data_IF_696665685878
#
_entry.id   IF_696665685878
#
_cell.length_a   1.000
_cell.length_b   1.000
_cell.length_c   1.000
_cell.angle_alpha   90.00
_cell.angle_beta   90.00
_cell.angle_gamma   90.00
#
_symmetry.space_group_name_H-M   'P 1'
#
loop_
_entity.id
_entity.type
_entity.pdbx_description
1 polymer ?
#
# COMPACT_ATOMS: atom_id res chain seq x y z
N UNK A 1 13.85 -28.31 -14.63
CA UNK A 1 12.74 -27.34 -13.50
C UNK A 1 12.35 -25.77 -14.19
N UNK A 2 11.05 -25.53 -13.95
CA UNK A 2 10.79 -23.92 -14.61
C UNK A 2 11.21 -22.91 -13.35
N UNK A 3 12.04 -22.13 -13.58
CA UNK A 3 12.64 -21.11 -12.67
C UNK A 3 11.25 -20.11 -12.50
N UNK A 4 11.48 -20.49 -11.14
CA UNK A 4 10.25 -19.52 -9.93
C UNK A 4 10.42 -17.85 -10.76
N UNK A 5 9.75 -17.30 -11.29
CA UNK A 5 9.61 -16.40 -12.13
C UNK A 5 9.63 -15.44 -10.91
N UNK A 6 10.42 -14.39 -10.72
CA UNK A 6 10.84 -13.21 -9.62
C UNK A 6 9.70 -12.51 -10.06
N UNK A 7 8.55 -12.55 -9.91
CA UNK A 7 7.19 -11.73 -9.93
C UNK A 7 8.43 -10.23 -8.90
N UNK A 8 8.70 -9.57 -9.97
CA UNK A 8 9.46 -8.52 -9.75
C UNK A 8 8.15 -7.71 -9.32
N UNK A 9 7.91 -7.51 -7.90
CA UNK A 9 6.70 -7.04 -7.00
C UNK A 9 6.80 -5.54 -7.31
N UNK A 10 5.69 -5.19 -8.57
CA UNK A 10 5.67 -3.62 -9.06
C UNK A 10 5.91 -3.01 -7.65
N UNK A 11 7.24 -1.65 -7.53
CA UNK A 11 7.62 -1.77 -6.53
C UNK A 11 6.24 -0.95 -5.67
N UNK A 12 5.90 -1.58 -4.43
CA UNK A 12 4.61 -1.39 -3.90
C UNK A 12 4.99 0.22 -2.79
N UNK A 13 5.03 0.75 -4.00
CA UNK A 13 5.49 1.89 -2.95
C UNK A 13 5.03 3.54 -3.84
N UNK A 14 4.31 4.11 -2.72
CA UNK A 14 3.52 5.33 -3.55
C UNK A 14 2.36 6.10 -2.14
N UNK A 15 1.92 6.99 -2.74
CA UNK A 15 1.23 7.86 -1.58
C UNK A 15 -0.27 7.31 -1.93
N UNK A 16 -1.14 7.13 -0.95
CA UNK A 16 -2.36 7.08 -1.50
C UNK A 16 -3.57 7.90 -1.58
N UNK A 17 -4.11 7.73 -2.97
CA UNK A 17 -4.89 9.06 -3.37
C UNK A 17 -6.57 8.56 -2.92
N UNK A 18 -7.06 7.41 -2.71
CA UNK A 18 -8.05 6.62 -2.42
C UNK A 18 -7.98 5.52 -1.40
N UNK A 19 -8.92 5.46 -0.26
CA UNK A 19 -9.06 3.67 0.33
C UNK A 19 -10.27 3.47 -0.11
N UNK A 20 -10.13 2.54 -0.86
CA UNK A 20 -11.06 1.38 -1.35
C UNK A 20 -12.29 0.59 0.08
N UNK A 21 -11.33 0.43 0.40
CA UNK A 21 -12.06 -0.47 1.68
C UNK A 21 -11.05 -1.19 3.15
N UNK A 22 -11.54 -0.97 3.77
CA UNK A 22 -10.82 -1.56 5.37
C UNK A 22 -11.45 -2.20 6.56
N UNK A 23 -10.97 -3.65 6.41
CA UNK A 23 -11.37 -4.79 7.33
C UNK A 23 -10.94 -4.96 8.90
N UNK A 24 -10.12 -4.17 9.46
CA UNK A 24 -9.24 -3.86 10.13
C UNK A 24 -8.15 -4.78 10.68
N UNK A 25 -7.93 -5.30 9.40
CA UNK A 25 -6.31 -6.11 9.30
C UNK A 25 -5.60 -5.81 8.15
N UNK A 26 -6.26 -5.41 6.97
CA UNK A 26 -6.01 -5.38 5.53
C UNK A 26 -6.74 -4.38 5.31
N UNK A 27 -6.23 -3.00 4.20
CA UNK A 27 -6.79 -2.08 3.40
C UNK A 27 -6.32 -2.53 2.03
N UNK A 28 -7.32 -2.08 1.41
CA UNK A 28 -8.02 -2.16 -0.35
C UNK A 28 -7.40 -0.11 -0.78
N UNK A 29 -6.06 -0.37 -1.46
CA UNK A 29 -6.12 1.20 -1.79
C UNK A 29 -5.88 1.56 -3.04
N UNK A 30 -5.63 2.76 -3.34
CA UNK A 30 -5.60 3.24 -4.61
C UNK A 30 -4.34 4.18 -4.90
N UNK A 31 -3.30 3.78 -5.37
CA UNK A 31 -2.17 4.88 -5.19
C UNK A 31 -1.56 5.81 -6.53
N UNK A 32 -1.07 6.64 -5.90
CA UNK A 32 -0.97 7.69 -7.12
C UNK A 32 -0.37 7.37 -8.27
N UNK A 33 0.51 6.55 -8.53
CA UNK A 33 0.85 6.20 -9.81
C UNK A 33 -0.34 5.64 -10.11
N UNK A 34 -1.10 5.00 -9.69
CA UNK A 34 -2.69 4.34 -10.38
C UNK A 34 -3.03 3.00 -10.14
N UNK A 35 -2.07 2.25 -9.24
CA UNK A 35 -2.16 1.30 -9.36
C UNK A 35 -3.25 0.79 -7.78
N UNK A 36 -3.85 -0.21 -7.88
CA UNK A 36 -4.70 -0.82 -6.41
C UNK A 36 -3.73 -1.90 -6.04
N UNK A 37 -3.96 -1.68 -4.76
CA UNK A 37 -2.97 -2.59 -3.82
C UNK A 37 -3.82 -3.40 -2.53
N UNK A 38 -3.09 -4.11 -2.22
CA UNK A 38 -4.02 -4.36 -0.75
C UNK A 38 -2.98 -4.47 0.09
N UNK A 39 -2.77 -3.69 1.31
CA UNK A 39 -1.63 -3.74 2.05
C UNK A 39 -2.17 -4.55 3.50
N UNK A 40 -1.51 -4.97 4.12
CA UNK A 40 -1.52 -5.56 5.76
C UNK A 40 -1.78 -4.24 6.51
N UNK A 41 -2.65 -3.81 7.55
CA UNK A 41 -2.39 -2.42 8.56
C UNK A 41 -3.07 -2.73 9.46
N UNK A 42 -2.84 -2.17 10.58
CA UNK A 42 -3.15 -2.21 12.36
C UNK A 42 -4.79 -1.06 12.52
N UNK A 43 -4.28 -0.04 11.42
CA UNK A 43 -5.03 1.14 11.35
C UNK A 43 -5.86 1.55 9.74
N UNK A 44 -6.70 2.05 9.90
CA UNK A 44 -7.32 2.14 8.69
C UNK A 44 -6.75 3.49 7.96
N UNK A 45 -6.45 3.47 6.97
CA UNK A 45 -5.22 4.18 6.38
C UNK A 45 -6.12 5.49 5.94
N UNK A 46 -5.56 6.51 5.55
CA UNK A 46 -6.20 7.88 4.89
C UNK A 46 -5.27 8.29 3.99
N UNK A 47 -6.40 9.37 3.42
CA UNK A 47 -5.66 9.77 1.76
C UNK A 47 -4.03 11.08 2.50
N UNK A 48 -3.54 10.35 1.68
CA UNK A 48 -2.05 11.37 1.53
C UNK A 48 -0.74 10.38 2.64
N UNK A 49 -1.61 9.41 3.34
CA UNK A 49 -0.18 8.49 3.29
C UNK A 49 0.60 7.68 2.65
N UNK A 50 1.69 7.32 3.14
CA UNK A 50 2.56 6.61 2.00
C UNK A 50 2.29 5.05 2.15
N UNK A 51 2.79 4.22 1.37
CA UNK A 51 2.93 3.06 1.22
C UNK A 51 4.42 2.86 1.22
N UNK A 52 5.26 1.77 1.09
CA UNK A 52 6.80 1.40 1.28
C UNK A 52 6.44 0.37 1.31
N UNK A 53 6.69 -0.26 0.13
CA UNK A 53 6.79 -1.92 -0.16
C UNK A 53 5.95 -2.55 0.30
N UNK A 54 4.68 -2.33 0.15
CA UNK A 54 4.03 -2.67 0.38
C UNK A 54 3.01 -2.78 1.54
N UNK A 55 3.63 -1.90 2.50
CA UNK A 55 3.22 -1.38 3.90
C UNK A 55 2.71 -0.16 3.97
N UNK A 56 2.09 0.14 5.30
CA UNK A 56 1.41 1.50 5.46
C UNK A 56 2.71 2.17 6.49
N UNK A 57 2.73 3.06 5.93
CA UNK A 57 3.95 4.16 6.49
C UNK A 57 3.29 5.10 6.91
N UNK A 58 3.10 5.19 8.36
CA UNK A 58 3.04 6.97 8.72
C UNK A 58 3.78 7.37 8.55
N UNK A 59 4.47 8.41 7.43
CA UNK A 59 5.33 9.65 7.55
C UNK A 59 4.57 10.55 8.42
N UNK A 60 4.93 10.21 9.63
CA UNK A 60 4.44 11.13 10.87
C UNK A 60 5.05 12.41 10.39
N UNK A 61 3.75 13.03 9.94
CA UNK A 61 3.91 14.61 9.88
C UNK A 61 5.06 15.10 11.24
N UNK A 62 6.14 14.97 11.57
CA UNK A 62 7.19 15.77 12.19
C UNK A 62 7.21 16.97 12.03
N UNK A 63 6.22 17.59 12.36
CA UNK A 63 5.64 19.07 13.19
C UNK A 63 6.73 19.18 14.52
#
# INVERSE_FOLDING_TARGET
>A
MKKLTEVSQPNRTGKIKGVIGYNGKSARVYLSSGERICIPTTHRPVIGDWVVEGELSNELMRK
#
